data_IF_394843536609
#
_entry.id   IF_394843536609
#
_cell.length_a   1.000
_cell.length_b   1.000
_cell.length_c   1.000
_cell.angle_alpha   90.00
_cell.angle_beta   90.00
_cell.angle_gamma   90.00
#
_symmetry.space_group_name_H-M   'P 1'
#
loop_
_entity.id
_entity.type
_entity.pdbx_description
1 polymer ?
#
# COMPACT_ATOMS: atom_id res chain seq x y z
N UNK A 1 -17.67 22.32 -29.17
CA UNK A 1 -17.26 22.45 -28.95
C UNK A 1 -15.73 22.44 -29.52
N UNK A 2 -14.97 23.29 -30.48
CA UNK A 2 -13.71 22.96 -31.31
C UNK A 2 -12.60 22.69 -30.27
N UNK A 3 -11.90 21.79 -29.96
CA UNK A 3 -10.71 21.91 -29.67
C UNK A 3 -9.42 22.71 -30.69
N UNK A 4 -8.75 23.50 -30.00
CA UNK A 4 -7.34 23.74 -30.53
C UNK A 4 -6.25 22.43 -30.68
N UNK A 5 -5.91 22.15 -31.75
CA UNK A 5 -4.45 21.40 -32.60
C UNK A 5 -3.43 21.41 -31.28
N UNK A 6 -3.25 22.83 -30.77
CA UNK A 6 -2.39 23.00 -29.51
C UNK A 6 -2.88 22.52 -28.39
N UNK A 7 -4.35 22.71 -28.21
CA UNK A 7 -4.59 22.39 -26.64
C UNK A 7 -4.76 20.71 -26.87
N UNK A 8 -5.30 20.42 -27.60
CA UNK A 8 -4.80 18.64 -28.11
C UNK A 8 -3.58 18.72 -27.66
N UNK A 9 -2.30 19.27 -28.31
CA UNK A 9 -1.43 18.32 -27.97
C UNK A 9 -0.81 18.42 -26.67
N UNK A 10 -1.21 19.60 -25.99
CA UNK A 10 -0.83 19.84 -24.27
C UNK A 10 -1.63 18.78 -23.54
N UNK A 11 -2.79 18.96 -23.71
CA UNK A 11 -3.97 17.75 -23.01
C UNK A 11 -2.79 16.46 -23.49
N UNK A 12 -2.94 15.71 -24.35
CA UNK A 12 -2.39 15.01 -25.03
C UNK A 12 -0.77 14.41 -24.01
N UNK A 13 0.05 15.33 -24.39
CA UNK A 13 0.98 14.82 -23.07
C UNK A 13 0.88 14.85 -21.84
N UNK A 14 0.06 15.46 -21.23
CA UNK A 14 -0.13 15.61 -19.47
C UNK A 14 -0.90 13.80 -19.90
N UNK A 15 -1.53 12.52 -20.88
CA UNK A 15 -1.72 11.40 -20.48
C UNK A 15 -0.87 10.44 -19.86
N UNK A 16 0.71 10.86 -20.31
CA UNK A 16 1.47 10.12 -19.72
C UNK A 16 1.81 10.36 -18.01
N UNK A 17 1.46 11.13 -17.60
CA UNK A 17 1.65 11.72 -16.15
C UNK A 17 0.96 10.61 -15.19
N UNK A 18 -0.67 9.82 -16.00
CA UNK A 18 -1.30 8.71 -15.36
C UNK A 18 -0.20 7.96 -15.27
N UNK A 19 0.43 7.66 -16.12
CA UNK A 19 0.97 5.98 -15.71
C UNK A 19 2.11 6.09 -14.39
N UNK A 20 3.11 7.20 -14.31
CA UNK A 20 3.40 7.50 -13.01
C UNK A 20 2.75 7.08 -11.65
N UNK A 21 1.20 7.72 -11.80
CA UNK A 21 0.27 7.50 -10.57
C UNK A 21 0.22 5.93 -10.64
N UNK A 22 -0.63 4.78 -11.69
CA UNK A 22 -0.41 3.73 -11.66
C UNK A 22 0.55 2.61 -11.46
N UNK A 23 1.81 3.32 -11.74
CA UNK A 23 2.67 2.73 -11.23
C UNK A 23 3.64 2.80 -9.89
N UNK A 24 2.73 3.62 -9.46
CA UNK A 24 3.17 4.17 -7.83
C UNK A 24 2.01 3.22 -6.85
N UNK A 25 0.82 3.50 -7.01
CA UNK A 25 -0.03 2.96 -7.06
C UNK A 25 -0.39 1.94 -6.46
N UNK A 26 0.07 0.96 -7.69
CA UNK A 26 -0.56 -0.62 -7.94
C UNK A 26 0.93 -0.99 -7.18
N UNK A 27 2.65 -0.35 -6.83
CA UNK A 27 3.70 -0.92 -6.54
C UNK A 27 3.87 -0.51 -4.91
N UNK A 28 3.28 0.85 -4.26
CA UNK A 28 3.64 1.13 -3.35
C UNK A 28 2.41 1.57 -2.72
N UNK A 29 1.32 1.28 -3.37
CA UNK A 29 0.24 1.38 -2.08
C UNK A 29 -0.98 0.21 -2.20
N UNK A 30 -0.73 -0.71 -3.53
CA UNK A 30 -1.14 -1.85 -3.14
C UNK A 30 -2.77 -1.64 -3.79
N UNK A 31 -2.48 -0.64 -4.65
CA UNK A 31 -3.95 -0.30 -5.58
C UNK A 31 -4.78 -1.25 -6.23
N UNK A 32 -4.25 -2.10 -6.60
CA UNK A 32 -4.42 -3.90 -7.07
C UNK A 32 -4.31 -5.12 -6.30
N UNK A 33 -3.96 -4.95 -4.82
CA UNK A 33 -4.18 -6.21 -4.29
C UNK A 33 -5.35 -6.38 -3.38
N UNK A 34 -6.08 -5.40 -3.30
CA UNK A 34 -7.62 -6.24 -2.89
C UNK A 34 -8.37 -7.28 -3.16
N UNK A 35 -8.15 -8.21 -2.09
CA UNK A 35 -8.75 -9.41 -2.58
C UNK A 35 -10.24 -10.00 -1.91
N UNK A 36 -11.21 -9.10 -1.72
CA UNK A 36 -12.42 -9.19 -1.74
C UNK A 36 -13.28 -9.12 -2.59
N UNK A 37 -14.74 -10.26 -2.41
CA UNK A 37 -15.42 -10.80 -3.43
C UNK A 37 -16.41 -9.58 -3.25
N UNK A 38 -16.49 -8.84 -2.46
CA UNK A 38 -17.90 -7.41 -2.65
C UNK A 38 -16.87 -6.58 -3.18
N UNK A 39 -18.00 -5.72 -4.41
CA UNK A 39 -17.52 -4.86 -5.27
C UNK A 39 -17.86 -3.42 -4.26
N UNK A 40 -18.21 -3.13 -3.50
CA UNK A 40 -18.20 -2.36 -2.73
C UNK A 40 -16.76 -1.58 -1.82
N UNK A 41 -16.25 -2.95 -1.37
CA UNK A 41 -15.26 -3.16 -0.98
C UNK A 41 -13.83 -2.74 -1.51
N UNK A 42 -13.94 -3.20 -3.06
CA UNK A 42 -13.16 -3.02 -3.70
C UNK A 42 -13.43 -1.59 -4.43
N UNK A 43 -14.55 -1.13 -4.43
CA UNK A 43 -14.35 0.27 -5.05
C UNK A 43 -13.90 1.38 -3.76
N UNK A 44 -14.40 1.10 -2.31
CA UNK A 44 -13.44 1.60 -1.18
C UNK A 44 -12.74 1.80 -1.16
N UNK A 45 -11.52 0.62 -1.37
CA UNK A 45 -10.23 0.50 -1.18
C UNK A 45 -9.52 1.36 -2.72
N UNK A 46 -9.93 1.53 -3.62
CA UNK A 46 -9.54 2.51 -4.64
C UNK A 46 -9.61 3.99 -4.48
N UNK A 47 -11.00 4.57 -3.87
CA UNK A 47 -10.72 5.66 -2.90
C UNK A 47 -9.92 5.73 -1.67
N UNK A 48 -9.44 5.30 -1.13
CA UNK A 48 -8.18 5.21 -0.23
C UNK A 48 -7.37 5.37 -0.69
N UNK A 49 -6.87 3.66 -1.77
CA UNK A 49 -5.48 4.58 -2.56
C UNK A 49 -5.55 5.85 -2.90
N UNK A 50 -6.26 6.15 -3.43
CA UNK A 50 -6.39 8.15 -4.69
C UNK A 50 -5.94 8.93 -2.63
N UNK A 51 -7.12 8.58 -2.05
CA UNK A 51 -6.76 9.59 -0.64
C UNK A 51 -5.14 9.73 0.14
N UNK A 52 -4.28 8.68 -0.12
CA UNK A 52 -3.74 8.37 -0.01
C UNK A 52 -2.04 8.97 -0.75
N UNK A 53 -2.63 8.64 -1.72
CA UNK A 53 -1.26 9.45 -2.86
C UNK A 53 -1.75 10.72 -2.49
N UNK A 54 -2.88 11.74 -2.73
CA UNK A 54 -3.12 12.86 -2.36
C UNK A 54 -2.56 13.10 -0.98
N UNK A 55 -2.37 12.83 -0.26
CA UNK A 55 -1.89 13.32 1.37
C UNK A 55 -0.40 13.04 1.76
N UNK A 56 0.46 12.26 0.14
CA UNK A 56 1.56 12.31 -0.04
C UNK A 56 2.00 13.60 -0.79
N UNK A 57 0.96 13.57 -2.13
CA UNK A 57 1.51 15.09 -2.59
C UNK A 57 1.14 15.90 -1.87
N UNK A 58 0.25 16.29 -1.05
CA UNK A 58 0.33 17.76 -0.11
C UNK A 58 1.61 17.80 0.66
N UNK A 59 2.04 16.42 1.22
CA UNK A 59 3.02 16.48 2.07
C UNK A 59 4.19 16.50 1.53
N UNK A 60 4.33 16.69 0.26
CA UNK A 60 5.82 16.70 -0.67
C UNK A 60 6.63 18.25 -0.37
N UNK A 61 5.96 19.28 0.22
CA UNK A 61 6.97 20.56 -0.12
C UNK A 61 7.44 20.27 1.48
N UNK A 62 6.17 19.32 2.34
CA UNK A 62 7.40 19.31 3.93
C UNK A 62 8.41 17.92 4.19
N UNK A 63 8.26 16.93 3.41
CA UNK A 63 8.73 16.33 2.73
C UNK A 63 10.49 15.89 2.94
N UNK A 64 11.30 15.56 3.90
CA UNK A 64 13.05 15.58 3.76
C UNK A 64 13.09 14.35 2.38
N UNK A 65 14.06 14.51 1.99
CA UNK A 65 14.87 13.64 0.67
C UNK A 65 15.82 12.37 1.88
N UNK A 66 15.08 11.41 2.34
CA UNK A 66 16.10 10.55 3.04
C UNK A 66 16.16 9.04 1.85
N UNK A 67 18.05 9.34 1.69
CA UNK A 67 18.60 8.07 0.90
C UNK A 67 18.34 6.97 1.87
N UNK A 68 18.47 5.96 0.95
CA UNK A 68 19.33 4.58 1.19
C UNK A 68 20.35 4.74 1.49
N UNK A 69 21.06 3.78 2.07
CA UNK A 69 22.40 3.44 2.53
C UNK A 69 23.10 3.71 0.82
N UNK A 70 22.53 3.09 -0.31
CA UNK A 70 23.50 3.03 -1.16
C UNK A 70 23.08 4.10 -2.23
N UNK A 71 22.26 4.97 -1.83
CA UNK A 71 21.40 5.94 -2.45
C UNK A 71 22.47 7.47 -2.47
N UNK A 72 22.82 7.11 -1.35
CA UNK A 72 23.73 8.71 -1.00
C UNK A 72 24.31 9.30 -1.76
N UNK A 73 24.58 8.70 -3.09
CA UNK A 73 25.94 9.84 -3.91
C UNK A 73 25.61 10.29 -5.03
N UNK A 74 24.01 9.55 -5.05
CA UNK A 74 22.94 10.33 -6.06
C UNK A 74 22.67 11.68 -5.95
N UNK A 75 22.94 12.13 -7.47
CA UNK A 75 22.82 13.49 -7.51
C UNK A 75 21.32 14.42 -6.90
N UNK A 76 20.23 13.07 -7.20
CA UNK A 76 19.42 13.37 -6.85
C UNK A 76 18.40 13.44 -5.60
N UNK A 77 19.44 13.03 -4.74
CA UNK A 77 19.22 13.66 -3.07
C UNK A 77 20.42 14.91 -2.80
N UNK A 78 20.84 15.04 -3.41
CA UNK A 78 21.78 16.66 -3.39
C UNK A 78 20.86 18.09 -4.19
N UNK A 79 20.02 17.48 -4.38
CA UNK A 79 18.76 19.17 -5.74
C UNK A 79 17.58 19.36 -4.74
N UNK A 80 17.50 20.55 -4.79
CA UNK A 80 16.71 21.39 -3.94
C UNK A 80 14.84 20.24 -4.54
N UNK A 81 14.81 19.34 -5.45
CA UNK A 81 13.21 19.83 -6.39
C UNK A 81 12.69 19.12 -5.38
N UNK A 82 11.43 19.23 -5.40
CA UNK A 82 10.03 18.87 -4.81
C UNK A 82 10.32 17.23 -4.79
N UNK A 83 10.31 16.72 -3.57
CA UNK A 83 10.44 15.14 -3.78
C UNK A 83 9.22 13.97 -4.19
N UNK A 84 9.70 13.04 -5.36
CA UNK A 84 8.28 12.34 -5.97
C UNK A 84 7.81 11.24 -4.69
N UNK A 85 6.80 10.64 -5.05
CA UNK A 85 6.13 10.08 -3.90
C UNK A 85 6.58 9.17 -2.97
N UNK A 86 6.96 8.35 -3.94
CA UNK A 86 7.75 7.36 -3.24
C UNK A 86 9.08 7.57 -2.20
N UNK A 87 9.68 9.17 -2.26
CA UNK A 87 10.56 9.61 -1.34
C UNK A 87 9.64 10.54 0.03
N UNK A 88 8.31 10.99 -0.55
CA UNK A 88 7.56 11.59 0.44
C UNK A 88 7.31 10.39 1.51
N UNK A 89 6.74 8.87 0.61
CA UNK A 89 6.00 8.17 1.89
C UNK A 89 7.35 7.29 2.63
N UNK A 90 8.64 8.00 2.35
CA UNK A 90 9.49 6.94 3.33
C UNK A 90 9.43 8.24 4.64
N UNK A 91 9.31 9.14 4.34
CA UNK A 91 9.03 10.68 5.21
C UNK A 91 8.07 10.78 6.19
N UNK A 92 7.03 10.28 4.78
CA UNK A 92 5.77 10.33 5.38
C UNK A 92 5.52 10.26 7.48
N UNK A 93 6.25 9.07 7.70
CA UNK A 93 5.95 8.95 9.15
C UNK A 93 6.69 10.15 10.30
N UNK A 94 7.60 10.79 9.65
CA UNK A 94 8.14 11.82 9.92
C UNK A 94 6.79 13.14 10.16
N UNK A 95 6.51 13.24 9.08
CA UNK A 95 5.59 14.40 9.04
C UNK A 95 3.99 14.12 9.67
N UNK A 96 3.42 12.85 9.99
CA UNK A 96 2.38 12.75 10.49
C UNK A 96 2.74 12.59 12.19
N UNK A 97 3.83 12.52 12.67
CA UNK A 97 4.37 12.09 14.00
C UNK A 97 4.19 13.99 14.31
N UNK A 98 4.29 14.78 13.70
CA UNK A 98 4.27 16.40 14.35
C UNK A 98 3.12 17.09 14.75
N UNK A 99 1.98 16.19 14.14
CA UNK A 99 0.45 16.26 14.39
C UNK A 99 0.08 15.17 15.83
N UNK A 100 0.66 14.39 16.43
CA UNK A 100 0.47 13.77 17.13
C UNK A 100 -0.18 12.75 17.06
N UNK A 101 -0.31 11.64 17.98
CA UNK A 101 -1.60 10.85 18.24
C UNK A 101 -2.65 11.12 18.51
N UNK A 102 -4.20 10.96 18.32
CA UNK A 102 -5.13 10.97 19.17
C UNK A 102 -5.23 9.77 20.32
N UNK A 103 -4.45 8.43 19.78
CA UNK A 103 -4.89 7.45 20.37
C UNK A 103 -4.15 7.35 21.58
N UNK A 104 -5.43 6.39 22.60
CA UNK A 104 -4.40 6.71 24.09
C UNK A 104 -4.00 5.55 23.92
N UNK A 105 -2.95 5.73 24.78
CA UNK A 105 -1.94 4.54 25.19
C UNK A 105 -3.08 3.36 25.49
N UNK A 106 -1.93 2.38 25.01
CA UNK A 106 -2.47 0.79 25.03
C UNK A 106 -2.25 0.29 26.35
N UNK A 107 -3.42 -0.12 26.61
CA UNK A 107 -3.68 -0.78 27.82
C UNK A 107 -2.84 -1.84 28.28
N UNK A 108 -1.81 -2.02 29.47
CA UNK A 108 -1.13 -3.17 29.34
C UNK A 108 -1.88 -4.28 29.79
N UNK A 109 -1.86 -5.46 28.87
CA UNK A 109 -2.75 -6.82 29.38
C UNK A 109 -1.65 -7.52 30.27
N UNK A 110 -0.55 -7.33 30.24
CA UNK A 110 0.24 -7.87 31.10
C UNK A 110 0.62 -9.24 30.04
N UNK A 111 1.58 -10.33 30.13
CA UNK A 111 1.91 -11.65 30.12
C UNK A 111 0.67 -12.73 30.51
N UNK A 112 0.34 -13.50 29.43
CA UNK A 112 -0.22 -14.37 30.46
C UNK A 112 0.46 -15.51 31.42
N UNK A 113 -0.45 -15.98 32.09
CA UNK A 113 0.51 -17.03 33.14
C UNK A 113 1.40 -18.20 32.47
N UNK A 114 1.12 -18.00 31.13
CA UNK A 114 1.48 -19.67 30.17
C UNK A 114 0.81 -20.48 30.82
N UNK A 115 1.81 -21.98 29.93
CA UNK A 115 1.40 -23.44 30.69
C UNK A 115 1.46 -23.68 31.85
N UNK A 116 0.71 -24.33 32.58
CA UNK A 116 1.05 -24.49 33.88
C UNK A 116 2.38 -25.78 33.68
N UNK A 117 3.43 -25.94 34.73
CA UNK A 117 4.35 -26.59 34.73
C UNK A 117 4.20 -27.77 34.89
N UNK A 118 4.56 -28.62 34.08
CA UNK A 118 4.32 -30.28 33.61
C UNK A 118 3.00 -30.16 32.30
N UNK A 119 2.54 -29.16 31.58
CA UNK A 119 1.54 -29.12 30.62
C UNK A 119 2.49 -29.84 29.70
N UNK A 120 2.15 -30.85 29.11
CA UNK A 120 2.06 -31.40 27.46
C UNK A 120 1.42 -31.78 26.52
N UNK A 121 1.19 -31.34 25.72
CA UNK A 121 0.16 -31.23 24.96
C UNK A 121 0.22 -32.98 24.11
N UNK A 122 -1.04 -33.50 24.21
CA UNK A 122 -0.59 -34.79 23.54
C UNK A 122 -0.42 -34.80 22.30
N UNK A 123 0.01 -36.28 21.88
CA UNK A 123 -0.11 -36.07 20.11
C UNK A 123 -0.72 -35.90 19.56
N UNK A 124 -0.97 -34.82 18.38
CA UNK A 124 -2.11 -34.54 17.81
C UNK A 124 -2.67 -35.37 17.54
N UNK A 125 -3.77 -36.05 17.04
CA UNK A 125 -4.56 -36.57 16.33
C UNK A 125 -4.03 -36.84 14.63
N UNK A 126 -3.77 -37.65 14.37
CA UNK A 126 -3.71 -37.88 12.80
C UNK A 126 -4.81 -37.23 11.96
N UNK A 127 -5.00 -36.69 11.46
CA UNK A 127 -6.25 -36.04 10.16
C UNK A 127 -5.92 -36.49 8.88
N UNK A 128 -6.59 -37.03 8.02
CA UNK A 128 -6.78 -37.49 7.25
C UNK A 128 -6.21 -35.83 5.72
N UNK A 129 -5.38 -36.24 5.47
CA UNK A 129 -5.16 -34.94 4.12
C UNK A 129 -6.62 -35.25 3.09
N UNK A 130 -7.27 -33.95 2.82
CA UNK A 130 -8.41 -33.65 2.27
C UNK A 130 -7.29 -32.96 1.04
N UNK A 131 -7.31 -33.76 0.05
CA UNK A 131 -7.11 -33.03 -1.42
C UNK A 131 -8.71 -32.88 -1.84
N UNK A 132 -8.37 -31.91 -2.91
CA UNK A 132 -9.56 -31.17 -3.30
C UNK A 132 -9.68 -32.57 -4.64
N UNK A 133 -10.54 -32.88 -4.59
CA UNK A 133 -11.42 -33.49 -5.38
C UNK A 133 -11.58 -33.24 -6.99
N UNK A 134 -11.21 -34.39 -7.54
CA UNK A 134 -10.70 -34.03 -9.12
C UNK A 134 -12.42 -33.35 -9.56
N UNK A 135 -12.76 -32.56 -10.87
CA UNK A 135 -13.77 -32.22 -11.70
C UNK A 135 -14.45 -33.59 -12.02
N UNK A 136 -15.76 -33.35 -10.99
CA UNK A 136 -17.13 -34.57 -11.50
C UNK A 136 -16.65 -34.57 -13.28
N UNK A 137 -16.88 -35.97 -13.34
CA UNK A 137 -16.88 -36.32 -15.28
C UNK A 137 -17.98 -35.66 -15.75
N UNK A 138 -17.47 -35.20 -16.85
CA UNK A 138 -18.01 -34.49 -18.26
C UNK A 138 -19.90 -35.30 -18.33
N UNK A 139 -21.01 -35.47 -17.99
CA UNK A 139 -21.95 -36.32 -18.31
C UNK A 139 -21.48 -36.33 -19.97
N UNK A 140 -21.48 -37.50 -20.29
CA UNK A 140 -21.85 -37.54 -21.76
C UNK A 140 -22.95 -37.37 -21.80
N UNK A 141 -23.01 -36.97 -23.09
CA UNK A 141 -24.28 -36.48 -23.66
C UNK A 141 -25.39 -37.92 -24.52
#
# INVERSE_FOLDING_TARGET
REISSRDAYEAYRQRYDMEHFFRFGKSKLLLDDSQTCELEHEESWWELGCLAYTQLWLAAPLAEKIPRPWEKNKQQFKDATIPGPAHVQRDFARIIRAFGTPAVSPKPRGNSPGRKKGYSPGRRVPRNVIYKGGSPPKKVA
#
